data_IF_555303085265
#
_entry.id   IF_555303085265
#
_cell.length_a   1.000
_cell.length_b   1.000
_cell.length_c   1.000
_cell.angle_alpha   90.00
_cell.angle_beta   90.00
_cell.angle_gamma   90.00
#
_symmetry.space_group_name_H-M   'P 1'
#
loop_
_entity.id
_entity.type
_entity.pdbx_description
1 polymer ?
#
# COMPACT_ATOMS: atom_id res chain seq x y z
N UNK A 1 11.38 18.30 4.67
CA UNK A 1 10.19 19.49 4.59
C UNK A 1 8.93 19.30 4.03
N UNK A 2 7.92 19.39 5.01
CA UNK A 2 6.61 18.61 5.50
C UNK A 2 5.82 18.62 3.72
N UNK A 3 5.88 18.19 2.88
CA UNK A 3 4.44 18.69 1.76
C UNK A 3 3.26 18.49 2.33
N UNK A 4 2.46 19.84 1.74
CA UNK A 4 1.28 19.55 2.18
C UNK A 4 0.23 19.91 1.02
N UNK A 5 -0.81 18.48 0.85
CA UNK A 5 -1.77 18.82 -0.44
C UNK A 5 -3.53 19.03 0.56
N UNK A 6 -4.05 18.97 -0.12
CA UNK A 6 -5.64 18.78 -0.09
C UNK A 6 -6.06 17.25 -0.01
N UNK A 7 -5.45 16.95 -1.44
CA UNK A 7 -6.47 15.38 -0.98
C UNK A 7 -4.82 14.25 -1.19
N UNK A 8 -4.70 13.10 -0.24
CA UNK A 8 -3.46 12.28 -1.32
C UNK A 8 -4.44 11.16 -1.18
N UNK A 9 -4.47 10.20 -2.74
CA UNK A 9 -4.58 9.46 -3.17
C UNK A 9 -3.86 7.98 -2.69
N UNK A 10 -3.83 7.12 -2.46
CA UNK A 10 -2.99 5.89 -2.31
C UNK A 10 -3.54 4.55 -3.10
N UNK A 11 -2.64 4.59 -4.35
CA UNK A 11 -3.20 3.77 -5.60
C UNK A 11 -3.41 4.10 -6.63
N UNK A 12 -3.01 3.97 -7.89
CA UNK A 12 -2.86 4.19 -9.02
C UNK A 12 -3.49 3.45 -10.00
N UNK A 13 -5.15 2.73 -9.28
CA UNK A 13 -5.55 1.80 -9.54
C UNK A 13 -6.78 2.48 -10.77
N UNK A 14 -7.65 2.36 -11.87
CA UNK A 14 -8.40 2.87 -12.15
C UNK A 14 -9.39 3.78 -11.10
N UNK A 15 -9.87 3.49 -9.85
CA UNK A 15 -10.38 4.07 -8.97
C UNK A 15 -9.32 5.11 -8.56
N UNK A 16 -8.39 5.46 -8.50
CA UNK A 16 -7.40 6.25 -8.00
C UNK A 16 -7.27 7.10 -9.28
N UNK A 17 -6.74 6.73 -10.11
CA UNK A 17 -6.69 7.60 -11.83
C UNK A 17 -8.28 8.43 -12.12
N UNK A 18 -9.48 8.14 -11.36
CA UNK A 18 -10.66 9.11 -11.66
C UNK A 18 -10.70 9.60 -10.61
N UNK A 19 -10.48 9.52 -9.16
CA UNK A 19 -10.23 10.72 -8.31
C UNK A 19 -9.73 11.69 -8.69
N UNK A 20 -8.05 11.37 -8.92
CA UNK A 20 -7.29 12.18 -9.65
C UNK A 20 -7.37 13.33 -10.33
N UNK A 21 -7.97 12.99 -11.76
CA UNK A 21 -8.51 13.69 -12.53
C UNK A 21 -9.55 14.77 -11.78
N UNK A 22 -10.89 13.78 -11.26
CA UNK A 22 -11.52 14.60 -10.27
C UNK A 22 -11.22 15.99 -9.37
N UNK A 23 -10.54 15.26 -8.18
CA UNK A 23 -9.80 16.34 -7.61
C UNK A 23 -9.01 17.72 -8.68
N UNK A 24 -8.16 17.26 -8.81
CA UNK A 24 -7.32 18.52 -10.52
C UNK A 24 -8.53 19.18 -10.86
N UNK A 25 -9.87 18.96 -11.44
CA UNK A 25 -10.78 19.56 -12.04
C UNK A 25 -11.78 20.42 -11.41
N UNK A 26 -11.30 20.31 -9.42
CA UNK A 26 -11.77 21.00 -8.26
C UNK A 26 -11.02 22.39 -8.27
N UNK A 27 -10.01 22.13 -8.58
CA UNK A 27 -8.62 23.03 -8.54
C UNK A 27 -8.00 23.05 -7.04
N UNK A 28 -8.13 21.42 -6.47
CA UNK A 28 -7.18 20.80 -5.60
C UNK A 28 -6.00 20.27 -5.66
N UNK A 29 -4.96 20.75 -4.66
CA UNK A 29 -3.62 19.83 -4.74
C UNK A 29 -4.00 18.81 -4.36
N UNK A 30 -2.75 17.63 -5.37
CA UNK A 30 -2.98 16.18 -4.72
C UNK A 30 -1.46 15.78 -4.43
N UNK A 31 -1.73 14.33 -4.13
CA UNK A 31 -0.33 13.32 -3.97
C UNK A 31 -1.51 12.19 -4.70
N UNK A 32 -0.90 11.97 -5.81
CA UNK A 32 -1.46 10.18 -6.26
C UNK A 32 0.03 9.63 -5.86
N UNK A 33 -0.07 8.35 -4.79
CA UNK A 33 0.81 7.68 -4.72
C UNK A 33 0.60 6.13 -5.12
N UNK A 34 1.53 5.47 -5.81
CA UNK A 34 1.71 4.02 -6.34
C UNK A 34 2.69 3.71 -6.61
N UNK A 35 2.64 1.98 -6.76
CA UNK A 35 3.86 1.31 -7.38
C UNK A 35 3.89 2.27 -8.73
N UNK A 36 5.70 1.41 -9.28
CA UNK A 36 5.97 1.72 -10.66
C UNK A 36 4.55 0.95 -11.61
N UNK A 37 4.20 0.21 -11.75
CA UNK A 37 3.68 -0.41 -12.49
C UNK A 37 2.21 0.22 -12.21
N UNK A 38 1.57 0.97 -12.44
CA UNK A 38 -0.06 1.58 -12.14
C UNK A 38 -0.90 0.68 -12.78
N UNK A 39 -1.64 0.14 -12.12
CA UNK A 39 -3.14 -0.73 -12.43
C UNK A 39 -2.56 -2.05 -13.14
N UNK A 40 -1.80 -2.81 -12.36
CA UNK A 40 -1.22 -3.90 -12.15
C UNK A 40 -2.27 -5.30 -12.93
N UNK A 41 -3.41 -4.72 -12.06
CA UNK A 41 -5.13 -5.99 -12.54
C UNK A 41 -5.10 -5.58 -13.91
N UNK A 42 -5.53 -4.54 -14.09
CA UNK A 42 -6.38 -3.85 -15.63
C UNK A 42 -4.97 -4.56 -16.70
N UNK A 43 -3.40 -4.24 -16.29
CA UNK A 43 -2.21 -4.34 -17.68
C UNK A 43 -2.74 -5.97 -17.96
N UNK A 44 -3.55 -7.17 -16.82
CA UNK A 44 -3.36 -7.86 -17.02
C UNK A 44 -4.58 -8.96 -18.09
N UNK A 45 -4.99 -7.73 -17.73
CA UNK A 45 -6.95 -8.31 -19.27
C UNK A 45 -6.02 -8.57 -20.50
N UNK A 46 -6.37 -9.29 -21.09
CA UNK A 46 -6.23 -10.30 -22.16
C UNK A 46 -7.24 -9.49 -23.25
N UNK A 47 -8.92 -8.68 -22.92
CA UNK A 47 -9.92 -8.37 -23.22
C UNK A 47 -10.68 -7.72 -22.71
N UNK A 48 -11.00 -6.70 -23.01
CA UNK A 48 -12.12 -5.44 -22.04
C UNK A 48 -13.10 -5.45 -23.05
N UNK A 49 -14.01 -5.92 -23.02
CA UNK A 49 -15.89 -5.22 -23.83
C UNK A 49 -16.88 -4.81 -22.41
N UNK A 50 -16.71 -4.54 -21.93
CA UNK A 50 -17.73 -3.78 -20.40
C UNK A 50 -17.05 -2.65 -19.93
N UNK A 51 -16.44 -1.96 -20.74
CA UNK A 51 -16.46 -0.41 -19.94
C UNK A 51 -17.01 -0.11 -21.32
N UNK A 52 -17.75 1.30 -21.39
CA UNK A 52 -18.80 2.16 -22.25
C UNK A 52 -17.87 2.55 -22.47
N UNK A 53 -17.85 2.89 -24.58
CA UNK A 53 -16.97 3.98 -24.70
C UNK A 53 -15.67 2.87 -25.48
N UNK A 54 -14.99 1.56 -25.05
CA UNK A 54 -13.80 1.36 -25.36
C UNK A 54 -14.64 -0.62 -25.50
N UNK A 55 -14.78 -0.92 -26.38
CA UNK A 55 -15.18 -2.47 -26.59
C UNK A 55 -13.76 -3.42 -27.32
N UNK A 56 -13.76 -4.33 -27.28
CA UNK A 56 -12.59 -5.74 -27.49
C UNK A 56 -11.10 -4.79 -27.56
N UNK A 57 -10.90 -3.66 -26.82
CA UNK A 57 -9.79 -3.53 -26.22
C UNK A 57 -8.83 -4.46 -24.96
N UNK A 58 -7.38 -4.50 -25.01
CA UNK A 58 -6.48 -4.76 -24.20
C UNK A 58 -6.34 -4.12 -22.65
N UNK A 59 -6.13 -5.27 -21.74
CA UNK A 59 -5.62 -4.06 -20.62
C UNK A 59 -5.08 -3.26 -20.69
N UNK A 60 -3.55 -3.53 -21.28
CA UNK A 60 -2.64 -2.51 -21.55
C UNK A 60 -3.27 -1.04 -22.48
N UNK A 61 -3.99 -1.42 -23.39
CA UNK A 61 -4.32 -0.04 -23.99
C UNK A 61 -5.15 0.51 -23.43
N UNK A 62 -6.63 -0.21 -22.68
CA UNK A 62 -7.46 1.21 -21.93
C UNK A 62 -6.45 1.47 -20.49
N UNK A 63 -5.15 0.86 -20.01
CA UNK A 63 -3.91 1.36 -19.25
C UNK A 63 -3.47 1.98 -19.85
N UNK A 64 -3.11 2.42 -20.88
CA UNK A 64 -1.93 3.62 -21.42
C UNK A 64 -2.89 4.71 -21.62
N UNK A 65 -4.07 4.63 -22.32
CA UNK A 65 -5.32 5.71 -22.33
C UNK A 65 -6.00 6.55 -21.31
N UNK A 66 -6.01 5.65 -19.95
CA UNK A 66 -5.76 6.51 -18.79
C UNK A 66 -4.74 6.92 -18.09
N UNK A 67 -3.11 6.46 -18.04
CA UNK A 67 -2.26 7.01 -18.08
C UNK A 67 -1.66 8.13 -18.77
N UNK A 68 -2.14 8.31 -20.23
CA UNK A 68 -2.09 9.09 -20.91
C UNK A 68 -2.98 10.60 -20.21
N UNK A 69 -4.38 10.39 -20.02
CA UNK A 69 -5.45 11.17 -19.72
C UNK A 69 -4.33 12.19 -18.10
N UNK A 70 -3.93 11.71 -17.43
CA UNK A 70 -3.45 12.04 -15.89
C UNK A 70 -2.65 12.76 -16.43
N UNK A 71 -1.54 12.53 -17.50
CA UNK A 71 -0.85 13.16 -18.19
C UNK A 71 -0.96 14.42 -18.53
N UNK A 72 -1.86 14.15 -19.06
CA UNK A 72 -2.40 15.74 -19.90
C UNK A 72 -3.22 16.59 -19.35
N UNK A 73 -3.75 16.20 -18.14
CA UNK A 73 -3.91 16.71 -17.05
C UNK A 73 -3.06 17.52 -15.92
N UNK A 74 -1.36 17.01 -16.54
CA UNK A 74 -0.72 17.81 -15.27
C UNK A 74 -0.35 17.15 -14.13
N UNK A 75 -1.13 15.79 -14.28
CA UNK A 75 -0.95 14.76 -13.02
C UNK A 75 0.07 13.87 -12.69
N UNK A 76 0.93 13.92 -12.38
CA UNK A 76 1.88 12.44 -11.69
C UNK A 76 1.93 11.96 -10.96
N UNK A 77 2.10 10.86 -10.77
CA UNK A 77 2.13 10.12 -9.91
C UNK A 77 3.52 9.60 -9.14
N UNK A 78 3.33 9.59 -8.13
CA UNK A 78 4.67 9.63 -6.83
C UNK A 78 5.04 8.05 -6.51
N UNK A 79 5.98 7.73 -7.47
CA UNK A 79 6.11 6.15 -7.27
C UNK A 79 6.64 5.84 -6.24
N UNK A 80 5.82 5.11 -4.75
CA UNK A 80 6.44 4.70 -4.02
C UNK A 80 5.56 4.45 -3.31
N UNK A 81 5.31 3.55 -2.13
CA UNK A 81 4.45 2.92 -0.98
C UNK A 81 4.65 3.85 0.61
N UNK A 82 2.93 3.54 1.01
CA UNK A 82 2.37 4.53 1.97
C UNK A 82 2.65 3.31 2.46
N UNK A 83 3.24 3.47 3.64
CA UNK A 83 3.13 2.33 4.93
C UNK A 83 2.32 2.89 6.22
N UNK A 84 1.99 3.87 6.46
CA UNK A 84 1.08 4.25 7.58
C UNK A 84 0.38 5.62 7.43
N UNK A 85 -0.86 5.83 7.76
CA UNK A 85 -1.68 7.14 7.26
C UNK A 85 -2.35 6.98 8.81
N UNK A 86 -1.63 8.61 9.66
CA UNK A 86 -2.08 8.74 11.32
C UNK A 86 -2.83 9.83 10.81
N UNK A 87 -3.89 9.69 11.63
CA UNK A 87 -5.03 11.14 12.11
C UNK A 87 -4.02 12.14 12.56
N UNK A 88 -3.94 13.35 12.54
CA UNK A 88 -3.50 14.18 13.12
C UNK A 88 -4.92 15.74 13.14
N UNK A 89 -4.57 16.34 14.14
CA UNK A 89 -5.64 17.71 14.58
C UNK A 89 -5.78 18.23 13.24
N UNK A 90 -7.20 17.53 12.49
CA UNK A 90 -7.83 18.29 11.39
C UNK A 90 -6.88 17.91 10.01
N UNK A 91 -6.25 16.85 10.28
CA UNK A 91 -5.46 16.73 8.73
C UNK A 91 -5.05 15.10 8.97
N UNK A 92 -4.04 14.65 7.96
CA UNK A 92 -3.61 12.98 8.14
C UNK A 92 -2.02 13.32 7.71
N UNK A 93 -1.23 12.81 8.55
CA UNK A 93 0.36 12.45 8.09
C UNK A 93 0.14 10.84 7.25
N UNK A 94 0.66 11.02 5.96
CA UNK A 94 0.83 9.59 5.60
C UNK A 94 2.56 9.96 5.33
N UNK A 95 2.84 8.52 6.17
CA UNK A 95 4.34 8.17 5.81
C UNK A 95 4.55 7.45 4.28
N UNK A 96 5.36 8.42 3.48
CA UNK A 96 5.43 8.08 2.11
C UNK A 96 7.29 7.72 2.18
N UNK A 97 7.91 6.52 2.18
CA UNK A 97 9.24 6.11 2.55
C UNK A 97 9.40 6.58 3.74
N UNK A 98 10.91 7.68 3.70
CA UNK A 98 11.24 8.76 4.20
C UNK A 98 10.92 9.69 4.67
N UNK A 99 9.84 10.22 3.65
CA UNK A 99 9.04 11.17 4.01
C UNK A 99 7.71 11.43 4.76
N UNK A 100 7.44 12.43 4.96
CA UNK A 100 6.06 12.80 5.56
C UNK A 100 4.99 13.25 4.58
N UNK A 101 4.36 13.48 4.61
CA UNK A 101 3.10 14.49 3.77
C UNK A 101 1.84 14.58 3.99
N UNK A 102 1.63 15.66 4.83
CA UNK A 102 -0.06 16.07 5.53
C UNK A 102 -0.76 16.28 4.09
N UNK A 103 -1.95 15.90 4.53
CA UNK A 103 -3.01 15.49 3.74
C UNK A 103 -4.47 16.56 4.44
N UNK A 104 -5.33 16.72 3.99
CA UNK A 104 -6.62 17.36 4.20
C UNK A 104 -7.94 16.09 4.50
N UNK A 105 -7.50 15.89 3.35
CA UNK A 105 -8.27 14.35 3.24
C UNK A 105 -7.78 13.29 2.32
N UNK A 106 -7.98 11.58 2.59
CA UNK A 106 -7.24 10.68 2.02
C UNK A 106 -8.40 10.03 0.99
N UNK A 107 -7.79 9.31 -0.02
CA UNK A 107 -8.71 8.38 -0.88
C UNK A 107 -7.95 7.43 -0.60
N UNK A 108 -8.24 6.09 -0.70
CA UNK A 108 -7.99 4.82 -0.37
C UNK A 108 -8.37 3.76 -1.69
N UNK A 109 -7.64 3.75 -2.26
CA UNK A 109 -7.94 3.12 -3.87
C UNK A 109 -6.61 2.25 -4.35
N UNK A 110 -6.40 1.34 -2.94
CA UNK A 110 -5.14 0.32 -3.42
C UNK A 110 -5.75 -1.32 -3.77
N UNK A 111 -6.83 -1.34 -4.15
CA UNK A 111 -7.59 -2.20 -4.59
C UNK A 111 -8.24 -3.05 -3.79
N UNK A 112 -8.50 -4.48 -4.29
CA UNK A 112 -8.78 -6.02 -3.52
C UNK A 112 -7.30 -6.69 -3.83
N UNK A 113 -6.16 -6.66 -2.59
CA UNK A 113 -5.22 -7.50 -2.46
C UNK A 113 -5.43 -8.44 -1.53
N UNK A 114 -5.37 -9.13 -0.79
CA UNK A 114 -5.64 -10.04 0.03
C UNK A 114 -4.14 -10.23 0.26
N UNK A 115 -3.61 -9.24 1.44
CA UNK A 115 -1.99 -9.51 1.69
C UNK A 115 -1.93 -11.37 1.79
N UNK A 116 -1.59 -11.95 1.33
CA UNK A 116 -1.08 -13.66 1.63
C UNK A 116 -0.69 -13.27 3.23
N UNK A 117 -1.53 -13.67 4.31
CA UNK A 117 -1.10 -13.90 5.63
C UNK A 117 -0.03 -14.96 5.50
N UNK A 118 0.76 -15.37 6.04
CA UNK A 118 1.41 -16.66 6.70
C UNK A 118 1.25 -16.97 7.49
N UNK A 119 0.90 -17.93 7.69
CA UNK A 119 0.37 -19.23 9.45
C UNK A 119 1.02 -17.68 10.41
N UNK A 120 0.59 -18.06 11.33
CA UNK A 120 1.07 -17.31 12.53
C UNK A 120 1.42 -15.42 12.92
N UNK A 121 1.28 -15.27 10.97
CA UNK A 121 1.59 -13.82 10.67
C UNK A 121 1.24 -12.60 11.95
N UNK A 122 -0.82 -12.63 11.85
CA UNK A 122 -1.38 -12.04 12.18
C UNK A 122 -1.79 -11.59 13.82
N UNK A 123 -1.45 -12.44 14.62
CA UNK A 123 -0.64 -12.82 15.90
C UNK A 123 0.22 -12.11 16.15
N UNK A 124 1.49 -12.56 15.92
CA UNK A 124 2.86 -12.22 16.42
C UNK A 124 3.44 -10.61 15.44
N UNK A 125 2.65 -9.98 14.27
CA UNK A 125 2.73 -8.50 14.12
C UNK A 125 2.47 -7.63 15.78
N UNK A 126 3.93 -6.81 15.27
CA UNK A 126 4.12 -6.31 16.90
C UNK A 126 4.38 -7.14 17.61
N UNK A 127 4.77 -7.88 17.64
CA UNK A 127 5.27 -8.88 18.74
C UNK A 127 6.92 -9.86 18.19
N UNK A 128 7.46 -9.16 17.44
CA UNK A 128 8.48 -9.74 16.73
C UNK A 128 8.65 -10.03 15.19
N UNK A 129 7.27 -9.55 14.44
CA UNK A 129 7.28 -9.31 13.23
C UNK A 129 7.04 -7.80 12.99
N UNK A 130 7.78 -7.16 11.97
CA UNK A 130 7.22 -5.83 11.13
C UNK A 130 7.17 -6.13 10.18
N UNK A 131 6.28 -5.20 9.46
CA UNK A 131 6.39 -4.97 8.09
C UNK A 131 7.35 -3.87 7.63
N UNK A 132 8.21 -3.08 8.72
CA UNK A 132 8.63 -1.91 7.95
C UNK A 132 10.07 -2.27 8.56
N UNK A 133 11.55 -2.37 7.65
CA UNK A 133 12.86 -2.85 7.92
C UNK A 133 13.46 -1.41 8.59
N UNK A 134 12.78 -0.35 7.90
CA UNK A 134 13.77 1.37 8.69
C UNK A 134 13.09 1.35 10.09
N UNK A 135 11.87 1.27 10.20
CA UNK A 135 11.35 2.07 11.39
C UNK A 135 11.66 1.01 13.09
N UNK A 136 11.68 -0.55 12.84
CA UNK A 136 11.85 -1.04 13.80
C UNK A 136 13.07 -1.44 13.69
N UNK A 137 14.58 -1.77 12.77
CA UNK A 137 16.00 -1.78 12.44
C UNK A 137 16.52 -1.71 13.87
N UNK A 138 16.77 -0.56 14.74
CA UNK A 138 17.33 -0.26 16.07
C UNK A 138 16.68 -1.00 17.05
N UNK A 139 15.47 -1.98 17.54
CA UNK A 139 14.81 -2.76 17.87
C UNK A 139 16.25 -4.03 18.00
N UNK A 140 16.08 -4.52 17.16
CA UNK A 140 17.43 -5.71 16.51
C UNK A 140 18.58 -5.15 16.44
N UNK A 141 19.13 -4.52 16.64
CA UNK A 141 20.98 -4.44 16.61
C UNK A 141 21.59 -5.73 17.50
N UNK A 142 22.55 -5.89 16.63
CA UNK A 142 23.20 -7.00 17.03
C UNK A 142 22.48 -8.38 17.25
N UNK A 143 21.40 -8.70 16.94
CA UNK A 143 20.09 -9.60 17.16
C UNK A 143 20.48 -10.32 15.42
N UNK A 144 19.71 -11.68 15.38
CA UNK A 144 19.45 -12.72 14.33
C UNK A 144 17.90 -12.00 13.95
N UNK A 145 18.03 -11.81 12.21
CA UNK A 145 16.85 -11.28 11.87
C UNK A 145 16.24 -12.03 10.86
N UNK A 146 15.10 -12.13 10.15
CA UNK A 146 14.36 -12.72 8.85
C UNK A 146 13.82 -11.82 8.42
N UNK A 147 14.54 -11.41 6.96
CA UNK A 147 13.82 -10.87 5.98
C UNK A 147 13.05 -11.73 4.67
N UNK A 148 12.19 -11.09 4.86
CA UNK A 148 10.90 -12.37 3.87
C UNK A 148 10.55 -10.92 2.67
N UNK A 149 10.97 -10.92 1.71
CA UNK A 149 11.41 -9.78 0.88
C UNK A 149 10.16 -10.40 -0.42
N UNK A 150 8.98 -9.95 -0.96
CA UNK A 150 8.63 -9.96 -2.17
C UNK A 150 8.95 -9.87 -2.84
N UNK A 151 9.29 -8.80 -3.27
CA UNK A 151 9.79 -7.75 -4.69
C UNK A 151 12.00 -7.49 -4.68
N UNK A 152 12.21 -7.73 -5.42
CA UNK A 152 13.60 -7.29 -5.37
C UNK A 152 13.94 -5.76 -4.86
N UNK A 153 12.90 -4.88 -5.24
CA UNK A 153 12.91 -3.24 -4.60
C UNK A 153 13.08 -3.44 -2.99
N UNK A 154 13.07 -4.44 -2.21
CA UNK A 154 13.28 -4.71 -0.89
C UNK A 154 14.29 -4.78 -0.40
N UNK A 155 15.53 -5.09 -1.88
CA UNK A 155 16.70 -5.32 -1.24
C UNK A 155 17.99 -4.58 -0.76
N UNK A 156 17.16 -3.19 -0.86
CA UNK A 156 18.11 -2.08 -0.32
C UNK A 156 18.00 -2.47 1.60
N UNK A 157 16.27 -1.92 1.44
CA UNK A 157 16.12 -2.29 2.98
C UNK A 157 16.27 -3.60 3.76
N UNK A 158 16.65 -4.55 2.85
CA UNK A 158 17.37 -6.27 3.52
C UNK A 158 18.58 -5.66 3.68
N UNK A 159 19.53 -4.74 2.70
CA UNK A 159 20.94 -4.70 2.93
C UNK A 159 20.89 -3.32 4.54
N UNK A 160 20.20 -2.66 4.64
CA UNK A 160 20.32 -1.78 5.86
C UNK A 160 20.19 -2.45 7.41
N UNK A 161 19.14 -3.86 7.17
CA UNK A 161 19.02 -4.00 8.36
C UNK A 161 19.82 -5.13 8.47
N UNK A 162 21.09 -5.48 7.46
CA UNK A 162 22.58 -5.88 7.45
C UNK A 162 23.38 -5.50 8.45
N UNK A 163 23.79 -3.66 8.06
CA UNK A 163 24.22 -2.88 8.66
C UNK A 163 23.80 -2.98 10.44
N UNK A 164 22.52 -3.05 10.80
CA UNK A 164 22.20 -2.92 12.28
C UNK A 164 22.02 -4.20 12.96
N UNK A 165 21.79 -5.16 12.10
CA UNK A 165 21.35 -6.46 12.63
C UNK A 165 23.30 -7.07 12.81
N UNK A 166 22.84 -8.04 13.97
CA UNK A 166 24.18 -9.36 13.58
C UNK A 166 24.19 -10.13 12.80
N UNK A 167 23.07 -10.61 12.64
CA UNK A 167 22.86 -11.55 11.21
C UNK A 167 21.48 -11.49 10.71
N UNK A 168 21.58 -11.85 9.86
CA UNK A 168 20.35 -11.63 8.32
C UNK A 168 20.08 -12.87 7.65
N UNK A 169 19.05 -13.62 7.86
CA UNK A 169 18.59 -14.82 7.39
C UNK A 169 17.62 -14.29 6.18
N UNK A 170 17.88 -13.70 4.96
CA UNK A 170 17.20 -13.39 3.57
C UNK A 170 16.58 -14.23 2.78
N UNK A 171 15.47 -14.36 2.88
CA UNK A 171 14.46 -15.21 2.11
C UNK A 171 13.56 -14.39 0.89
N UNK A 172 14.45 -13.94 0.07
CA UNK A 172 13.46 -13.52 -1.47
C UNK A 172 12.39 -14.79 -2.21
N UNK A 173 11.45 -14.22 -1.72
CA UNK A 173 10.12 -14.76 -2.75
C UNK A 173 9.78 -14.68 -3.74
N UNK A 174 10.80 -14.08 -4.35
CA UNK A 174 11.01 -13.87 -5.98
C UNK A 174 11.95 -14.64 -6.82
N UNK A 175 12.74 -14.56 -7.90
CA UNK A 175 13.90 -15.69 -9.02
C UNK A 175 14.76 -15.00 -8.84
N UNK A 176 14.65 -13.28 -9.47
CA UNK A 176 15.66 -12.68 -9.56
C UNK A 176 16.41 -11.82 -8.52
N UNK A 177 17.48 -12.81 -7.62
CA UNK A 177 18.04 -11.64 -6.53
C UNK A 177 19.56 -11.90 -6.89
N UNK A 178 19.32 -10.44 -6.30
CA UNK A 178 20.78 -9.47 -6.91
C UNK A 178 22.75 -10.64 -6.26
N UNK A 179 23.16 -10.83 -6.74
CA UNK A 179 24.63 -11.63 -6.44
C UNK A 179 25.03 -11.13 -5.40
N UNK A 180 25.24 -9.93 -5.26
CA UNK A 180 25.89 -9.42 -4.01
C UNK A 180 24.50 -8.97 -2.58
N UNK A 181 24.50 -9.30 -1.80
CA UNK A 181 23.89 -9.46 -0.55
C UNK A 181 24.73 -9.06 0.64
N UNK A 182 25.81 -8.96 0.93
CA UNK A 182 26.96 -8.59 2.10
C UNK A 182 27.04 -9.54 2.45
N UNK A 183 28.10 -9.93 3.64
CA UNK A 183 29.03 -11.15 4.48
C UNK A 183 28.03 -11.17 5.52
N UNK A 184 27.00 -10.67 5.84
CA UNK A 184 26.14 -10.91 7.04
C UNK A 184 25.00 -11.34 6.63
N UNK A 185 24.48 -11.69 5.36
CA UNK A 185 22.97 -12.10 5.11
C UNK A 185 23.66 -13.80 4.29
N UNK A 186 22.64 -14.41 4.99
CA UNK A 186 22.60 -15.55 4.24
C UNK A 186 21.47 -15.44 3.88
N UNK A 187 21.28 -16.06 2.13
CA UNK A 187 20.38 -16.36 1.54
C UNK A 187 19.64 -17.64 1.49
N UNK A 188 18.42 -17.46 2.04
CA UNK A 188 17.59 -18.63 2.27
C UNK A 188 16.65 -18.96 1.02
N UNK A 189 16.80 -19.35 0.10
CA UNK A 189 15.10 -19.96 -1.32
C UNK A 189 14.51 -20.59 -1.03
N UNK A 190 14.33 -21.34 0.36
CA UNK A 190 13.07 -22.36 0.70
C UNK A 190 11.96 -21.17 0.90
N UNK A 191 10.77 -21.95 0.29
CA UNK A 191 9.44 -21.09 0.81
C UNK A 191 9.13 -21.22 2.09
N UNK A 192 8.54 -19.63 2.41
CA UNK A 192 8.02 -19.40 4.18
C UNK A 192 6.81 -20.11 4.38
N UNK A 193 6.68 -20.79 5.19
CA UNK A 193 5.30 -21.67 5.46
C UNK A 193 4.35 -21.09 6.38
N UNK A 194 5.26 -20.14 7.66
CA UNK A 194 4.58 -19.51 8.82
C UNK A 194 5.55 -19.17 9.76
N UNK A 195 5.14 -18.54 11.00
CA UNK A 195 5.73 -18.40 12.01
C UNK A 195 5.77 -19.65 13.11
N UNK A 196 6.72 -19.48 14.20
CA UNK A 196 6.78 -20.10 15.47
C UNK A 196 6.83 -18.98 16.90
N UNK A 197 6.30 -19.08 17.58
CA UNK A 197 6.55 -18.11 19.01
C UNK A 197 5.05 -17.74 19.51
N UNK A 198 4.86 -17.95 20.74
CA UNK A 198 3.52 -17.78 21.86
C UNK A 198 3.58 -16.10 22.08
N UNK A 199 4.43 -15.86 22.99
CA UNK A 199 4.69 -14.38 23.32
C UNK A 199 4.97 -13.01 22.38
N UNK A 200 5.97 -14.17 21.57
CA UNK A 200 6.75 -13.28 20.63
C UNK A 200 7.74 -14.20 19.60
N UNK A 201 7.68 -13.60 18.13
CA UNK A 201 8.41 -14.39 17.65
C UNK A 201 9.34 -15.44 17.41
N UNK A 202 9.69 -16.21 17.79
CA UNK A 202 11.28 -17.46 17.96
C UNK A 202 11.72 -17.56 17.02
N UNK A 203 10.94 -18.35 15.99
CA UNK A 203 11.39 -18.81 14.34
C UNK A 203 10.40 -18.00 12.87
N UNK A 204 10.88 -18.49 11.81
CA UNK A 204 10.50 -18.71 10.71
C UNK A 204 10.29 -20.23 10.42
N UNK A 205 9.14 -20.82 9.76
CA UNK A 205 9.32 -22.10 9.73
C UNK A 205 9.33 -22.21 7.92
N UNK A 206 10.05 -22.72 7.84
CA UNK A 206 9.96 -23.29 6.37
C UNK A 206 9.29 -24.75 6.23
N UNK A 207 9.85 -25.21 4.21
CA UNK A 207 9.35 -26.55 4.16
C UNK A 207 10.01 -28.02 4.87
N UNK A 208 11.20 -27.91 5.01
CA UNK A 208 11.70 -28.97 6.09
C UNK A 208 12.51 -28.28 7.15
N UNK A 209 12.17 -27.44 7.86
CA UNK A 209 13.33 -26.78 8.88
C UNK A 209 12.59 -25.60 9.31
N UNK A 210 13.03 -25.51 10.40
CA UNK A 210 12.63 -23.76 11.87
C UNK A 210 14.08 -22.99 11.66
N UNK A 211 13.79 -21.86 10.90
CA UNK A 211 15.01 -20.68 11.73
C UNK A 211 15.12 -20.10 13.26
N UNK A 212 15.91 -20.25 13.41
CA UNK A 212 15.66 -19.49 15.10
C UNK A 212 16.36 -18.14 14.63
N UNK A 213 15.08 -16.97 15.17
CA UNK A 213 14.90 -15.81 15.46
C UNK A 213 14.76 -14.47 16.09
N UNK A 214 15.04 -13.40 16.50
CA UNK A 214 14.96 -12.83 16.98
C UNK A 214 13.70 -11.96 16.88
N UNK A 215 13.78 -11.56 15.34
CA UNK A 215 12.39 -10.75 14.75
C UNK A 215 12.26 -11.35 13.16
N UNK A 216 11.81 -11.02 12.92
CA UNK A 216 11.11 -11.23 10.93
C UNK A 216 10.84 -9.69 10.53
N UNK A 217 11.33 -9.48 9.65
CA UNK A 217 10.89 -7.90 8.44
C UNK A 217 9.86 -9.34 7.28
N UNK A 218 8.81 -8.57 7.65
CA UNK A 218 7.31 -8.86 6.00
C UNK A 218 7.77 -7.68 5.13
N UNK A 219 8.74 -7.61 4.43
CA UNK A 219 9.11 -6.73 3.25
C UNK A 219 7.89 -6.96 2.26
N UNK A 220 6.73 -6.91 2.62
CA UNK A 220 5.49 -7.17 1.28
C UNK A 220 5.40 -5.97 0.55
N UNK A 221 5.03 -6.05 -1.02
CA UNK A 221 4.31 -4.89 -1.45
C UNK A 221 3.65 -3.93 -1.12
N UNK A 222 2.78 -4.96 -0.46
CA UNK A 222 1.38 -4.02 0.29
C UNK A 222 1.28 -4.64 1.32
N UNK A 223 0.82 -3.79 2.40
CA UNK A 223 0.57 -3.94 3.74
C UNK A 223 -1.20 -4.32 4.10
N UNK A 224 -1.93 -5.12 4.95
CA UNK A 224 -2.83 -5.22 5.65
C UNK A 224 -3.74 -3.57 5.44
N UNK A 225 -4.42 -4.05 5.40
CA UNK A 225 -5.59 -2.33 5.38
C UNK A 225 -5.15 -1.94 7.25
N UNK A 226 -5.64 -2.63 7.67
CA UNK A 226 -5.31 -2.54 9.33
C UNK A 226 -4.19 -1.91 9.69
N UNK A 227 -3.09 -1.98 9.07
CA UNK A 227 -1.80 -1.57 9.71
C UNK A 227 -2.23 0.20 8.65
N UNK A 228 -2.49 0.25 7.03
CA UNK A 228 -1.96 1.55 7.13
C UNK A 228 -2.86 2.27 7.07
N UNK A 229 -4.10 2.32 7.89
CA UNK A 229 -4.82 2.99 8.91
C UNK A 229 -5.54 2.37 10.22
N UNK A 230 -5.15 2.95 11.38
CA UNK A 230 -5.55 2.46 12.43
C UNK A 230 -6.94 2.75 13.08
N UNK A 231 -7.74 1.71 13.43
CA UNK A 231 -9.11 2.00 12.99
C UNK A 231 -10.12 1.59 12.56
N UNK A 232 -9.57 1.51 11.19
CA UNK A 232 -10.37 1.31 9.77
C UNK A 232 -11.06 0.52 10.25
N UNK A 233 -12.64 0.51 9.53
CA UNK A 233 -13.99 -0.58 9.57
C UNK A 233 -14.18 -1.42 8.37
N UNK A 234 -13.54 -2.71 8.60
CA UNK A 234 -13.83 -3.43 7.87
C UNK A 234 -15.14 -4.41 7.48
N UNK A 235 -15.65 -4.67 6.14
CA UNK A 235 -16.48 -6.02 6.22
C UNK A 235 -15.64 -7.04 5.52
N UNK A 236 -15.67 -8.37 5.91
CA UNK A 236 -14.90 -8.91 5.66
C UNK A 236 -13.60 -8.81 5.05
N UNK A 237 -12.85 -8.47 4.17
CA UNK A 237 -11.53 -7.59 4.08
C UNK A 237 -12.14 -6.41 3.15
N UNK A 238 -13.08 -5.84 3.15
CA UNK A 238 -13.15 -4.82 2.68
C UNK A 238 -13.21 -3.65 3.30
N UNK A 239 -13.07 -2.59 3.17
CA UNK A 239 -13.06 -1.09 3.99
C UNK A 239 -14.64 -0.67 3.88
N UNK A 240 -15.14 -0.94 4.42
CA UNK A 240 -16.94 -0.24 5.21
C UNK A 240 -16.80 1.39 4.52
N UNK A 241 -17.77 1.80 3.76
CA UNK A 241 -18.16 2.94 3.83
C UNK A 241 -19.43 3.24 2.98
N UNK A 242 -19.79 4.26 3.21
CA UNK A 242 -21.43 4.93 2.80
C UNK A 242 -21.42 5.02 1.41
N UNK A 243 -22.57 5.37 0.93
CA UNK A 243 -22.79 6.20 -0.54
C UNK A 243 -22.17 7.00 -1.04
N UNK A 244 -21.54 7.84 -0.19
CA UNK A 244 -20.72 8.84 -0.17
C UNK A 244 -19.25 8.59 -0.45
N UNK A 245 -19.07 6.99 -0.25
CA UNK A 245 -17.47 6.97 -0.24
C UNK A 245 -16.67 7.14 0.91
N UNK A 246 -17.39 7.49 2.35
CA UNK A 246 -16.78 7.56 3.59
C UNK A 246 -16.87 6.58 3.97
N UNK A 247 -15.80 6.27 4.76
CA UNK A 247 -15.36 5.41 5.99
C UNK A 247 -15.81 6.14 7.21
N UNK A 248 -15.72 4.94 8.55
CA UNK A 248 -15.70 5.62 9.78
C UNK A 248 -14.24 7.06 10.00
N UNK A 249 -14.00 6.86 9.41
CA UNK A 249 -12.85 8.03 9.99
C UNK A 249 -12.87 9.24 9.08
N UNK A 250 -13.38 10.19 9.66
CA UNK A 250 -13.91 11.89 9.03
C UNK A 250 -12.58 11.97 8.12
N UNK A 251 -13.43 12.45 6.38
CA UNK A 251 -11.78 13.10 5.91
C UNK A 251 -11.21 11.70 5.22
N UNK A 252 -11.25 10.37 5.64
CA UNK A 252 -11.10 9.46 4.83
C UNK A 252 -12.58 8.72 4.13
N UNK A 253 -11.29 8.70 2.90
CA UNK A 253 -12.45 8.35 1.78
C UNK A 253 -12.00 6.31 1.34
N UNK A 254 -12.23 5.54 0.57
CA UNK A 254 -12.17 4.74 -0.11
C UNK A 254 -13.22 4.64 -1.38
N UNK A 255 -12.38 4.18 -2.71
CA UNK A 255 -13.34 4.01 -4.06
C UNK A 255 -12.06 2.77 -4.53
N UNK A 256 -13.50 1.77 -5.79
CA UNK A 256 -12.70 0.61 -6.01
C UNK A 256 -12.70 -0.62 -5.42
N UNK A 257 -11.89 -1.43 -5.91
CA UNK A 257 -12.23 -3.09 -5.54
C UNK A 257 -12.09 -2.70 -3.70
N UNK A 258 -11.11 -2.08 -3.32
CA UNK A 258 -11.29 -2.33 -1.90
C UNK A 258 -12.50 -2.11 -0.87
N UNK A 259 -13.55 -1.77 -1.54
CA UNK A 259 -15.02 -1.38 -0.92
C UNK A 259 -15.86 -2.36 -1.08
N UNK A 260 -15.06 -3.73 -1.91
CA UNK A 260 -15.99 -4.50 -2.45
C UNK A 260 -16.81 -5.24 -3.65
N UNK A 261 -17.16 -6.25 -3.88
CA UNK A 261 -17.75 -6.85 -4.99
C UNK A 261 -18.27 -5.92 -5.63
N UNK A 262 -18.80 -5.73 -7.21
CA UNK A 262 -18.17 -6.66 -7.95
C UNK A 262 -16.54 -5.65 -8.45
N UNK A 263 -15.84 -6.68 -8.76
CA UNK A 263 -14.47 -5.72 -8.98
C UNK A 263 -14.37 -5.52 -10.57
N UNK A 264 -15.20 -4.34 -10.70
CA UNK A 264 -14.88 -3.98 -12.49
C UNK A 264 -14.01 -2.27 -12.48
N UNK A 265 -13.77 -2.15 -13.45
CA UNK A 265 -13.33 -0.99 -14.17
C UNK A 265 -14.15 0.42 -13.74
N UNK A 266 -15.51 -0.12 -14.55
CA UNK A 266 -16.62 1.13 -14.45
C UNK A 266 -17.14 1.27 -12.88
N UNK A 267 -17.53 0.41 -12.04
CA UNK A 267 -17.91 0.61 -10.91
C UNK A 267 -16.23 1.41 -10.39
N UNK A 268 -15.04 0.95 -10.44
CA UNK A 268 -13.85 1.86 -9.91
C UNK A 268 -14.18 3.41 -9.81
N UNK A 269 -13.86 3.15 -11.42
CA UNK A 269 -13.73 4.74 -11.95
C UNK A 269 -15.34 5.63 -11.36
N UNK A 270 -16.26 5.24 -10.97
CA UNK A 270 -17.19 5.61 -10.45
C UNK A 270 -17.13 5.79 -9.03
N UNK A 271 -17.01 4.96 -8.63
CA UNK A 271 -16.71 5.56 -7.14
C UNK A 271 -15.52 6.03 -6.49
N UNK A 272 -14.35 6.02 -7.63
CA UNK A 272 -12.98 7.04 -7.58
C UNK A 272 -13.71 8.63 -7.54
N UNK A 273 -14.83 8.73 -8.91
CA UNK A 273 -15.15 9.95 -8.82
C UNK A 273 -15.60 10.53 -7.57
N UNK A 274 -16.81 9.30 -7.30
CA UNK A 274 -17.71 10.14 -6.25
C UNK A 274 -16.84 10.48 -4.93
N UNK A 275 -15.80 9.62 -4.39
CA UNK A 275 -14.79 9.57 -3.33
C UNK A 275 -14.30 11.21 -3.36
N UNK A 276 -13.72 11.75 -4.56
CA UNK A 276 -13.01 13.15 -4.98
C UNK A 276 -13.96 13.77 -4.73
N UNK A 277 -15.37 13.90 -4.94
CA UNK A 277 -16.34 14.63 -4.72
C UNK A 277 -16.61 14.94 -3.29
N UNK A 278 -16.69 13.86 -2.58
CA UNK A 278 -16.91 13.94 -1.38
C UNK A 278 -15.87 14.24 -0.39
N UNK A 279 -14.19 14.41 -0.47
CA UNK A 279 -13.14 15.11 -0.16
C UNK A 279 -12.99 16.38 -0.36
N UNK A 280 -13.52 16.60 -1.53
CA UNK A 280 -13.64 18.24 -1.91
C UNK A 280 -14.26 18.57 -1.01
N UNK A 281 -15.91 18.39 -0.84
CA UNK A 281 -16.97 18.96 -0.38
C UNK A 281 -16.65 18.94 1.19
N UNK A 282 -15.97 17.91 2.09
CA UNK A 282 -15.52 17.91 3.39
C UNK A 282 -14.58 18.93 3.32
N UNK A 283 -13.38 18.78 2.81
CA UNK A 283 -12.39 20.26 2.91
C UNK A 283 -12.92 21.30 2.58
N UNK A 284 -13.61 21.50 1.78
CA UNK A 284 -14.49 23.15 1.55
C UNK A 284 -15.51 23.41 2.88
N UNK A 285 -16.62 22.61 3.32
CA UNK A 285 -16.99 22.47 4.39
C UNK A 285 -16.28 23.20 6.03
N UNK A 286 -14.88 22.20 6.00
CA UNK A 286 -14.44 22.92 7.01
C UNK A 286 -13.73 24.53 7.07
N UNK A 287 -13.47 24.72 5.94
CA UNK A 287 -12.83 26.26 5.32
C UNK A 287 -13.78 27.42 5.76
N UNK A 288 -15.31 26.83 5.37
CA UNK A 288 -16.55 28.07 6.21
C UNK A 288 -16.51 27.94 7.58
N UNK A 289 -16.33 26.62 8.21
CA UNK A 289 -16.41 26.79 9.77
C UNK A 289 -15.11 27.56 10.54
N UNK A 290 -14.31 27.71 9.57
CA UNK A 290 -13.30 28.95 10.12
C UNK A 290 -13.46 30.51 10.00
N UNK A 291 -14.31 31.06 9.39
CA UNK A 291 -14.54 32.20 8.89
C UNK A 291 -15.84 32.47 9.91
#
# INVERSE_FOLDING_TARGET
MERKVDVAIVGCGPAGLSAAVNVKVRNRSLLLVGPRLCSASLHKAHRINNYLGFHGVTGEELRQKFLAHIRDMGISVTQSNVSGIYPVEGSFHLQVRDDFVEAAAVILTTGVFAARHLPDEERLVGKGISYCGTCDAMFYQGKTVAVVAESAEHEEEARFLAEVAGHVYFLPQYENVSADIGERMETIREKVKGFAGEERVRAVRLEGRELTVDGVFLLKEQLPMSHLVSGLALHDKHVRTDPEMATNIPGVYAAGDITGKPYQVAKAVGQGQQAALSAVSYIDSRIKVKV
#
